data_IF_565516061970
#
_entry.id   IF_565516061970
#
_cell.length_a   1.000
_cell.length_b   1.000
_cell.length_c   1.000
_cell.angle_alpha   90.00
_cell.angle_beta   90.00
_cell.angle_gamma   90.00
#
_symmetry.space_group_name_H-M   'P 1'
#
loop_
_entity.id
_entity.type
_entity.pdbx_description
1 polymer ?
#
# COMPACT_ATOMS: atom_id res chain seq x y z
N UNK A 1 -1.41 -46.44 -83.87
CA UNK A 1 -2.71 -46.15 -82.84
C UNK A 1 -2.04 -46.13 -81.61
N UNK A 2 -1.78 -45.03 -80.81
CA UNK A 2 -1.83 -45.15 -79.07
C UNK A 2 -2.97 -44.14 -78.89
N UNK A 3 -3.78 -45.62 -77.91
CA UNK A 3 -4.79 -44.74 -77.13
C UNK A 3 -4.20 -44.29 -75.98
N UNK A 4 -4.53 -43.18 -75.35
CA UNK A 4 -4.73 -42.01 -74.31
C UNK A 4 -5.59 -42.82 -73.33
N UNK A 5 -5.13 -43.13 -72.03
CA UNK A 5 -5.78 -43.35 -70.63
C UNK A 5 -5.45 -42.20 -70.54
N UNK A 6 -7.07 -41.40 -70.16
CA UNK A 6 -6.70 -40.41 -68.63
C UNK A 6 -7.06 -40.52 -67.47
N UNK A 7 -6.68 -40.91 -66.60
CA UNK A 7 -6.50 -40.55 -65.47
C UNK A 7 -7.01 -39.65 -64.93
N UNK A 8 -8.31 -39.61 -64.26
CA UNK A 8 -9.31 -39.01 -63.54
C UNK A 8 -8.87 -38.83 -61.83
N UNK A 9 -7.83 -38.25 -61.46
CA UNK A 9 -7.69 -37.78 -60.10
C UNK A 9 -8.67 -37.24 -59.19
N UNK A 10 -9.40 -38.52 -58.47
CA UNK A 10 -10.43 -37.66 -57.65
C UNK A 10 -9.82 -37.22 -56.32
N UNK A 11 -9.46 -35.67 -56.12
CA UNK A 11 -8.82 -35.70 -54.79
C UNK A 11 -10.51 -35.55 -54.04
N UNK A 12 -10.15 -36.48 -53.12
CA UNK A 12 -11.34 -36.61 -51.84
C UNK A 12 -10.88 -35.23 -50.71
N UNK A 13 -11.28 -34.03 -50.69
CA UNK A 13 -11.28 -32.96 -49.66
C UNK A 13 -12.03 -33.56 -48.47
N UNK A 14 -10.80 -34.26 -47.86
CA UNK A 14 -11.25 -34.72 -46.19
C UNK A 14 -11.40 -33.12 -45.46
N UNK A 15 -12.39 -32.31 -45.33
CA UNK A 15 -12.44 -31.44 -44.97
C UNK A 15 -12.16 -31.22 -43.36
N UNK A 16 -11.43 -31.38 -42.66
CA UNK A 16 -10.71 -31.60 -41.27
C UNK A 16 -11.71 -30.41 -40.58
N UNK A 17 -12.95 -30.57 -40.23
CA UNK A 17 -13.96 -29.36 -39.47
C UNK A 17 -13.21 -29.48 -38.03
N UNK A 18 -12.55 -28.34 -37.91
CA UNK A 18 -11.50 -28.52 -36.36
C UNK A 18 -13.31 -28.09 -35.76
N UNK A 19 -13.52 -29.27 -34.84
CA UNK A 19 -14.87 -28.74 -34.43
C UNK A 19 -14.36 -27.85 -32.96
N UNK A 20 -14.64 -26.24 -33.60
CA UNK A 20 -14.64 -25.15 -32.29
C UNK A 20 -15.22 -25.53 -30.99
N UNK A 21 -14.41 -26.30 -29.87
CA UNK A 21 -15.51 -26.69 -28.82
C UNK A 21 -15.45 -25.50 -28.07
N UNK A 22 -16.72 -24.61 -27.80
CA UNK A 22 -16.97 -23.34 -26.99
C UNK A 22 -17.60 -23.89 -25.76
N UNK A 23 -17.54 -23.16 -24.66
CA UNK A 23 -17.88 -23.40 -23.49
C UNK A 23 -19.20 -23.47 -23.70
N UNK A 24 -19.79 -23.82 -23.01
CA UNK A 24 -21.63 -24.32 -22.89
C UNK A 24 -22.28 -23.85 -21.24
N UNK A 25 -22.95 -23.05 -21.19
CA UNK A 25 -23.84 -22.85 -19.80
C UNK A 25 -25.33 -22.49 -19.93
N UNK A 26 -25.79 -23.57 -19.37
CA UNK A 26 -27.65 -23.65 -19.23
C UNK A 26 -27.92 -23.04 -17.75
N UNK A 27 -28.80 -22.57 -18.13
CA UNK A 27 -29.90 -21.50 -17.21
C UNK A 27 -31.53 -21.88 -16.56
N UNK A 28 -31.66 -21.98 -15.68
CA UNK A 28 -32.75 -22.74 -15.28
C UNK A 28 -33.53 -22.33 -15.72
N UNK A 29 -34.44 -21.35 -16.59
CA UNK A 29 -35.26 -21.39 -17.80
C UNK A 29 -34.99 -22.51 -18.96
N UNK A 30 -34.10 -22.97 -19.25
CA UNK A 30 -33.42 -23.61 -20.36
C UNK A 30 -33.27 -23.18 -21.59
N UNK A 31 -32.33 -22.03 -21.30
CA UNK A 31 -31.85 -21.62 -22.33
C UNK A 31 -29.72 -21.84 -22.50
N UNK A 32 -29.84 -22.11 -23.57
CA UNK A 32 -28.47 -22.05 -23.51
C UNK A 32 -26.91 -20.96 -24.33
N UNK A 33 -26.30 -20.78 -23.16
CA UNK A 33 -25.35 -19.72 -23.62
C UNK A 33 -24.00 -20.40 -24.14
N UNK A 34 -23.30 -20.05 -25.34
CA UNK A 34 -22.46 -20.27 -25.75
C UNK A 34 -21.27 -19.12 -26.07
N UNK A 35 -19.90 -19.65 -25.67
CA UNK A 35 -19.15 -18.78 -25.39
C UNK A 35 -17.59 -19.26 -25.08
N UNK A 36 -16.96 -18.18 -24.28
CA UNK A 36 -16.08 -18.45 -23.53
C UNK A 36 -16.08 -17.83 -21.90
N UNK A 37 -15.95 -19.09 -21.14
CA UNK A 37 -15.60 -18.56 -19.43
C UNK A 37 -15.13 -17.90 -19.36
N UNK A 38 -15.15 -16.38 -18.87
CA UNK A 38 -13.83 -15.33 -18.51
C UNK A 38 -13.61 -15.53 -17.06
N UNK A 39 -14.79 -15.37 -16.27
CA UNK A 39 -14.59 -15.33 -14.27
C UNK A 39 -15.63 -15.51 -14.22
N UNK A 40 -15.80 -15.58 -13.11
CA UNK A 40 -16.88 -15.74 -12.13
C UNK A 40 -16.15 -15.01 -10.42
N UNK A 41 -17.32 -14.46 -9.94
CA UNK A 41 -16.62 -13.92 -8.30
C UNK A 41 -17.84 -14.62 -7.63
N UNK A 42 -18.23 -16.17 -7.87
CA UNK A 42 -19.68 -17.00 -7.30
C UNK A 42 -20.49 -16.24 -7.13
N UNK A 43 -20.62 -15.10 -7.57
CA UNK A 43 -22.26 -14.46 -7.36
C UNK A 43 -22.83 -14.21 -9.16
N UNK A 44 -21.92 -14.09 -10.24
CA UNK A 44 -21.61 -13.85 -11.19
C UNK A 44 -20.68 -14.42 -11.93
N UNK A 45 -21.07 -14.62 -13.69
CA UNK A 45 -20.43 -15.51 -14.31
C UNK A 45 -20.35 -14.60 -15.55
N UNK A 46 -19.21 -14.26 -16.44
CA UNK A 46 -18.94 -13.36 -17.12
C UNK A 46 -19.12 -14.62 -18.45
N UNK A 47 -19.59 -14.48 -19.59
CA UNK A 47 -19.44 -15.44 -20.67
C UNK A 47 -18.95 -14.47 -21.99
N UNK A 48 -18.01 -14.50 -22.78
CA UNK A 48 -17.62 -14.01 -24.07
C UNK A 48 -18.16 -14.89 -25.10
N UNK A 49 -19.03 -14.14 -25.59
CA UNK A 49 -19.40 -14.35 -27.18
C UNK A 49 -19.04 -13.37 -28.12
N UNK A 50 -19.33 -14.29 -29.39
CA UNK A 50 -18.80 -13.86 -30.62
C UNK A 50 -19.58 -12.62 -31.16
N UNK A 51 -20.89 -12.87 -30.72
CA UNK A 51 -22.09 -12.11 -31.01
C UNK A 51 -22.23 -10.65 -30.38
N UNK A 52 -22.52 -11.53 -29.48
CA UNK A 52 -22.64 -10.32 -27.74
C UNK A 52 -21.71 -9.22 -27.14
N UNK A 53 -20.21 -10.16 -27.06
CA UNK A 53 -19.38 -9.91 -26.18
C UNK A 53 -19.27 -10.22 -24.96
N UNK A 54 -19.26 -9.45 -23.80
CA UNK A 54 -19.28 -10.11 -22.66
C UNK A 54 -20.47 -9.52 -21.98
N UNK A 55 -20.98 -11.17 -21.71
CA UNK A 55 -22.31 -11.52 -21.27
C UNK A 55 -22.28 -11.90 -19.30
N UNK A 56 -22.45 -10.78 -18.81
CA UNK A 56 -23.13 -11.74 -17.20
C UNK A 56 -24.10 -12.31 -16.83
N UNK A 57 -23.63 -13.26 -16.37
CA UNK A 57 -25.15 -14.20 -15.90
C UNK A 57 -25.60 -14.29 -14.31
N UNK A 58 -26.51 -14.37 -14.06
CA UNK A 58 -26.54 -14.69 -12.22
C UNK A 58 -25.80 -15.98 -11.90
N UNK A 59 -24.95 -16.22 -10.94
CA UNK A 59 -24.62 -17.35 -11.08
C UNK A 59 -25.64 -18.45 -10.29
N UNK A 60 -26.37 -18.06 -9.07
CA UNK A 60 -27.39 -19.03 -9.16
C UNK A 60 -28.30 -19.21 -10.01
N UNK A 61 -28.46 -18.20 -11.59
CA UNK A 61 -29.74 -18.83 -12.26
C UNK A 61 -28.90 -20.10 -13.40
N UNK A 62 -27.85 -20.74 -12.85
CA UNK A 62 -27.09 -21.46 -14.30
C UNK A 62 -27.21 -22.66 -13.42
N UNK A 63 -27.72 -24.18 -14.56
CA UNK A 63 -28.00 -25.40 -13.41
C UNK A 63 -26.74 -26.19 -14.15
N UNK A 64 -26.53 -25.64 -15.60
CA UNK A 64 -24.79 -26.90 -15.93
C UNK A 64 -23.98 -25.83 -16.48
N UNK A 65 -22.93 -26.03 -16.22
CA UNK A 65 -21.79 -25.37 -16.87
C UNK A 65 -20.58 -26.67 -17.55
N UNK A 66 -20.66 -26.46 -18.85
CA UNK A 66 -19.17 -26.91 -19.94
C UNK A 66 -18.18 -26.61 -20.16
N UNK A 67 -17.14 -26.78 -19.82
CA UNK A 67 -16.57 -26.32 -20.41
C UNK A 67 -15.11 -26.59 -21.01
N UNK A 68 -14.17 -26.49 -22.37
CA UNK A 68 -12.92 -27.30 -22.79
C UNK A 68 -11.71 -26.57 -22.50
N UNK A 69 -11.76 -25.72 -21.79
CA UNK A 69 -10.51 -24.86 -21.52
C UNK A 69 -10.12 -25.04 -20.21
N UNK A 70 -9.02 -25.37 -19.64
CA UNK A 70 -8.75 -25.15 -18.26
C UNK A 70 -8.80 -23.81 -17.46
N UNK A 71 -9.52 -23.58 -16.55
CA UNK A 71 -10.22 -22.79 -15.61
C UNK A 71 -9.95 -22.84 -14.29
N UNK A 72 -9.30 -21.88 -13.24
CA UNK A 72 -8.76 -21.81 -12.33
C UNK A 72 -10.05 -21.50 -11.05
N UNK A 73 -10.31 -22.54 -10.72
CA UNK A 73 -11.17 -22.38 -9.39
C UNK A 73 -10.76 -22.49 -8.69
N UNK A 74 -11.07 -21.69 -7.76
CA UNK A 74 -10.30 -20.66 -5.99
C UNK A 74 -11.55 -21.84 -5.63
N UNK A 75 -11.23 -21.90 -4.40
CA UNK A 75 -12.38 -22.22 -3.19
C UNK A 75 -12.25 -21.45 -2.16
N UNK A 76 -12.92 -21.67 -0.71
CA UNK A 76 -13.32 -20.38 0.20
C UNK A 76 -12.06 -21.54 1.34
N UNK A 77 -11.57 -22.32 1.37
CA UNK A 77 -10.38 -23.04 1.51
C UNK A 77 -8.96 -22.65 1.12
N UNK A 78 -9.16 -21.98 0.27
CA UNK A 78 -7.75 -21.04 -0.26
C UNK A 78 -7.11 -21.79 -1.02
N UNK A 79 -7.63 -22.89 -2.18
CA UNK A 79 -7.03 -24.09 -2.63
C UNK A 79 -7.80 -23.73 -4.44
N UNK A 80 -6.80 -23.69 -5.18
CA UNK A 80 -6.99 -23.68 -6.61
C UNK A 80 -7.15 -24.94 -7.17
N UNK A 81 -7.86 -25.18 -7.33
CA UNK A 81 -8.03 -26.27 -8.48
C UNK A 81 -8.22 -26.12 -10.01
N UNK A 82 -7.11 -26.45 -10.75
CA UNK A 82 -7.21 -26.26 -12.36
C UNK A 82 -7.55 -27.56 -13.20
N UNK A 83 -8.38 -27.02 -14.57
CA UNK A 83 -8.80 -28.36 -15.18
C UNK A 83 -9.82 -27.66 -16.13
N UNK A 84 -10.65 -28.10 -17.34
CA UNK A 84 -12.06 -28.04 -17.99
C UNK A 84 -13.29 -28.52 -16.57
N UNK A 85 -14.06 -27.65 -16.81
CA UNK A 85 -15.48 -27.70 -15.56
C UNK A 85 -16.53 -28.02 -16.15
N UNK A 86 -17.18 -29.08 -15.52
CA UNK A 86 -18.48 -29.86 -15.66
C UNK A 86 -19.12 -29.36 -14.53
N UNK A 87 -20.54 -29.45 -14.93
CA UNK A 87 -21.54 -29.88 -13.71
C UNK A 87 -22.63 -30.60 -13.68
N UNK A 88 -21.97 -31.34 -12.58
CA UNK A 88 -22.85 -33.11 -12.66
C UNK A 88 -23.43 -33.05 -11.09
N UNK A 89 -24.41 -33.36 -11.06
CA UNK A 89 -25.48 -34.00 -9.61
C UNK A 89 -25.05 -32.06 -8.77
N UNK A 90 -25.42 -31.64 -9.48
CA UNK A 90 -25.18 -30.11 -8.64
C UNK A 90 -23.96 -29.54 -8.07
N UNK A 91 -22.93 -30.20 -8.47
CA UNK A 91 -21.54 -29.92 -7.86
C UNK A 91 -21.09 -29.89 -9.13
N UNK A 92 -19.97 -28.77 -9.02
CA UNK A 92 -19.14 -28.27 -9.79
C UNK A 92 -17.72 -29.77 -10.23
N UNK A 93 -17.92 -30.17 -10.71
CA UNK A 93 -16.56 -31.34 -11.32
C UNK A 93 -15.23 -30.70 -11.78
N UNK A 94 -14.02 -30.43 -11.66
CA UNK A 94 -13.00 -30.29 -12.16
C UNK A 94 -12.05 -30.91 -13.04
N UNK A 95 -12.21 -31.75 -13.65
CA UNK A 95 -10.98 -32.64 -14.45
C UNK A 95 -9.33 -32.27 -14.45
N UNK A 96 -8.51 -33.02 -13.20
CA UNK A 96 -7.47 -32.41 -12.97
C UNK A 96 -6.75 -33.19 -14.25
N UNK A 97 -5.65 -33.32 -14.12
CA UNK A 97 -4.33 -34.13 -14.04
C UNK A 97 -4.21 -35.63 -13.65
N UNK A 98 -4.38 -35.27 -11.99
CA UNK A 98 -4.49 -36.43 -11.36
C UNK A 98 -5.95 -36.85 -11.07
N UNK A 99 -6.61 -36.35 -11.63
CA UNK A 99 -8.35 -37.19 -11.56
C UNK A 99 -9.38 -36.03 -11.15
N UNK A 100 -10.43 -35.99 -11.38
CA UNK A 100 -11.50 -35.35 -10.95
C UNK A 100 -11.52 -35.50 -9.88
N UNK A 101 -11.92 -33.35 -9.46
CA UNK A 101 -12.37 -32.82 -8.00
C UNK A 101 -13.34 -32.43 -8.11
N UNK A 102 -14.44 -32.87 -7.25
CA UNK A 102 -15.20 -32.31 -6.91
C UNK A 102 -15.69 -30.90 -6.07
N UNK A 103 -15.74 -29.94 -6.38
CA UNK A 103 -16.43 -28.59 -5.64
C UNK A 103 -17.89 -28.26 -5.34
N UNK A 104 -18.30 -28.10 -4.54
CA UNK A 104 -19.64 -27.81 -3.87
C UNK A 104 -19.70 -26.33 -4.76
N UNK A 105 -20.94 -25.98 -5.50
CA UNK A 105 -21.27 -24.90 -5.33
C UNK A 105 -20.39 -23.38 -4.58
N UNK A 106 -21.42 -23.49 -3.26
CA UNK A 106 -20.65 -23.15 -2.26
C UNK A 106 -19.16 -22.62 -1.81
N UNK A 107 -18.85 -23.44 -2.38
CA UNK A 107 -17.32 -23.45 -2.05
C UNK A 107 -16.44 -22.55 -3.13
N UNK A 108 -17.32 -22.47 -4.44
CA UNK A 108 -16.81 -21.45 -5.14
C UNK A 108 -16.50 -19.93 -4.83
N UNK A 109 -15.06 -19.44 -4.64
CA UNK A 109 -14.91 -18.06 -4.49
C UNK A 109 -14.87 -17.15 -5.82
N UNK A 110 -14.02 -18.50 -6.60
CA UNK A 110 -13.86 -17.55 -7.81
C UNK A 110 -13.27 -18.64 -9.20
N UNK A 111 -13.76 -18.22 -10.29
CA UNK A 111 -13.34 -18.96 -11.69
C UNK A 111 -12.69 -17.88 -12.50
N UNK A 112 -11.74 -18.10 -12.93
CA UNK A 112 -11.13 -17.51 -13.97
C UNK A 112 -10.43 -18.36 -15.34
N UNK A 113 -10.38 -17.81 -16.33
CA UNK A 113 -9.49 -18.61 -17.43
C UNK A 113 -8.02 -18.05 -16.98
N UNK A 114 -7.20 -18.54 -18.33
CA UNK A 114 -5.77 -18.38 -17.67
C UNK A 114 -5.29 -16.49 -18.20
N UNK A 115 -6.24 -15.74 -18.70
CA UNK A 115 -5.50 -14.51 -19.02
C UNK A 115 -6.66 -13.59 -17.68
N UNK A 116 -7.40 -13.79 -17.27
CA UNK A 116 -7.76 -13.37 -15.90
C UNK A 116 -7.29 -13.87 -14.91
N UNK A 117 -6.65 -15.16 -14.63
CA UNK A 117 -5.78 -15.67 -13.79
C UNK A 117 -4.68 -14.89 -14.18
N UNK A 118 -3.60 -15.03 -15.08
CA UNK A 118 -2.62 -14.10 -15.29
C UNK A 118 -2.84 -12.00 -14.98
N UNK A 119 -3.79 -11.87 -15.22
CA UNK A 119 -3.88 -10.83 -14.80
C UNK A 119 -4.31 -10.31 -13.46
N UNK A 120 -4.57 -11.22 -12.88
CA UNK A 120 -4.78 -11.15 -11.11
C UNK A 120 -3.42 -11.80 -10.72
N UNK A 121 -2.62 -12.56 -11.21
CA UNK A 121 -1.67 -13.00 -10.62
C UNK A 121 -0.17 -11.24 -10.82
N UNK A 122 -0.22 -10.91 -11.85
CA UNK A 122 -0.11 -9.60 -11.85
C UNK A 122 -0.03 -8.34 -11.35
N UNK A 123 -1.73 -8.17 -10.68
CA UNK A 123 -2.02 -7.73 -9.68
C UNK A 123 -1.55 -7.91 -8.09
N UNK A 124 -1.17 -8.84 -8.08
CA UNK A 124 -0.94 -9.31 -6.80
C UNK A 124 0.64 -8.85 -6.57
N UNK A 125 0.95 -8.90 -8.10
CA UNK A 125 3.30 -8.56 -7.68
C UNK A 125 3.13 -7.21 -8.82
N UNK A 126 2.03 -6.13 -9.05
CA UNK A 126 2.01 -5.18 -10.26
C UNK A 126 3.51 -4.37 -9.65
N UNK A 127 4.44 -4.77 -10.90
CA UNK A 127 5.85 -4.32 -10.73
C UNK A 127 6.27 -2.78 -9.92
N UNK A 128 7.59 -3.13 -9.51
CA UNK A 128 7.90 -1.26 -8.48
C UNK A 128 7.72 0.01 -9.62
N UNK A 129 7.61 -0.30 -10.80
CA UNK A 129 7.55 1.00 -11.79
C UNK A 129 6.20 1.19 -11.88
N UNK A 130 4.69 0.70 -11.46
CA UNK A 130 3.24 0.51 -11.64
C UNK A 130 2.90 0.67 -10.23
N UNK A 131 1.30 1.35 -10.31
CA UNK A 131 0.63 0.96 -8.76
C UNK A 131 0.94 2.02 -8.13
N UNK A 132 1.63 3.33 -7.93
CA UNK A 132 2.16 3.80 -7.20
C UNK A 132 0.99 5.14 -7.01
N UNK A 133 0.64 5.18 -5.64
CA UNK A 133 -1.16 6.58 -5.22
C UNK A 133 0.18 7.15 -4.83
N UNK A 134 0.31 8.70 -4.73
CA UNK A 134 0.62 9.93 -3.68
C UNK A 134 -0.02 11.08 -3.66
N UNK A 135 0.85 11.66 -2.94
CA UNK A 135 1.11 13.46 -3.40
C UNK A 135 2.43 14.14 -2.96
N UNK A 136 2.57 15.35 -3.81
CA UNK A 136 2.83 16.25 -3.42
C UNK A 136 2.49 17.43 -2.64
N UNK A 137 2.76 18.20 -1.58
CA UNK A 137 2.41 19.17 -1.10
C UNK A 137 3.58 20.31 -0.94
N UNK A 138 2.93 21.08 -1.35
CA UNK A 138 3.28 22.93 -1.61
C UNK A 138 2.61 23.89 -0.02
N UNK A 139 3.07 24.31 0.72
CA UNK A 139 2.23 25.30 1.92
C UNK A 139 3.11 26.03 2.62
N UNK A 140 2.53 26.73 3.54
CA UNK A 140 3.13 27.24 4.70
C UNK A 140 3.02 26.55 5.85
N UNK A 141 4.12 26.53 6.86
CA UNK A 141 4.14 25.83 7.95
C UNK A 141 4.64 26.69 9.05
N UNK A 142 3.88 26.84 10.40
CA UNK A 142 4.17 27.45 11.43
C UNK A 142 5.06 26.78 12.24
N UNK A 143 6.19 26.83 12.88
CA UNK A 143 6.61 25.95 13.81
C UNK A 143 6.43 26.48 15.44
N UNK A 144 6.38 26.61 16.51
CA UNK A 144 6.37 26.53 17.24
C UNK A 144 7.05 25.57 18.33
N UNK A 145 8.06 26.21 19.42
CA UNK A 145 8.48 25.04 20.23
C UNK A 145 10.50 25.38 20.16
N UNK A 146 11.13 24.84 20.08
CA UNK A 146 12.63 25.77 19.46
C UNK A 146 12.90 26.08 18.47
N UNK A 147 11.67 26.19 17.97
CA UNK A 147 11.44 27.69 16.43
C UNK A 147 10.38 28.33 16.57
N UNK A 148 10.19 29.60 16.88
CA UNK A 148 9.34 30.73 16.61
C UNK A 148 9.40 31.09 14.62
N UNK A 149 9.10 30.12 14.02
CA UNK A 149 9.07 30.89 12.56
C UNK A 149 7.88 30.61 11.76
N UNK A 150 7.82 31.25 10.66
CA UNK A 150 6.76 30.92 9.73
C UNK A 150 7.30 30.70 8.26
N UNK A 151 7.40 29.71 7.65
CA UNK A 151 7.91 28.99 6.59
C UNK A 151 7.52 28.51 5.27
N UNK A 152 8.11 28.04 4.09
CA UNK A 152 7.90 27.53 2.97
C UNK A 152 8.22 26.08 3.83
N UNK A 153 7.18 24.95 3.38
CA UNK A 153 6.40 23.71 3.41
C UNK A 153 6.69 22.89 2.16
N UNK A 154 7.76 21.56 2.26
CA UNK A 154 7.73 20.81 0.68
C UNK A 154 7.16 19.89 1.50
N UNK A 155 6.51 18.73 0.85
CA UNK A 155 6.21 17.49 1.54
C UNK A 155 5.78 16.13 -0.21
N UNK A 156 5.62 15.19 -0.09
CA UNK A 156 6.12 14.23 -0.64
C UNK A 156 5.70 12.74 -0.01
N UNK A 157 5.10 12.13 -0.71
CA UNK A 157 4.44 10.87 0.23
C UNK A 157 3.89 10.08 -1.61
N UNK A 158 4.55 8.71 -1.40
CA UNK A 158 3.81 7.28 -2.37
C UNK A 158 3.86 6.15 -1.58
N UNK A 159 2.80 5.64 -2.11
CA UNK A 159 2.49 4.32 -1.08
C UNK A 159 2.18 3.64 -2.44
N UNK A 160 2.64 2.15 -2.69
CA UNK A 160 2.81 1.15 -3.84
C UNK A 160 1.89 0.36 -2.88
N UNK A 161 0.38 -0.08 -3.43
CA UNK A 161 -0.41 -1.22 -2.16
C UNK A 161 -0.02 -2.52 -3.24
N UNK A 162 -0.26 -3.82 -3.20
CA UNK A 162 -0.59 -4.85 -3.73
C UNK A 162 -1.51 -5.68 -2.68
N UNK A 163 -1.69 -6.50 -2.93
CA UNK A 163 -2.85 -7.06 -1.87
C UNK A 163 -1.96 -7.85 -0.88
N UNK A 164 -1.23 -8.14 -0.83
CA UNK A 164 -0.07 -8.74 0.15
C UNK A 164 0.94 -7.85 0.91
N UNK A 165 0.81 -6.74 0.50
CA UNK A 165 2.36 -5.72 1.15
C UNK A 165 1.69 -4.17 0.68
N UNK A 166 2.86 -3.31 1.24
CA UNK A 166 2.24 -2.08 1.11
C UNK A 166 4.19 -1.31 0.89
N UNK A 167 4.73 -0.51 0.18
CA UNK A 167 5.76 0.25 0.19
C UNK A 167 4.98 1.88 0.48
N UNK A 168 5.44 2.34 1.47
CA UNK A 168 5.14 3.81 1.53
C UNK A 168 6.89 4.41 1.77
N UNK A 169 6.77 5.64 1.07
CA UNK A 169 7.81 6.64 0.24
C UNK A 169 7.11 7.90 1.02
N UNK A 170 8.14 8.53 1.80
CA UNK A 170 8.01 9.92 2.47
C UNK A 170 9.20 11.05 2.26
N UNK A 171 9.10 12.21 2.69
CA UNK A 171 9.91 13.01 2.80
C UNK A 171 9.42 14.76 2.29
N UNK A 172 9.95 14.95 3.53
CA UNK A 172 9.70 16.56 3.60
C UNK A 172 10.61 17.55 4.13
N UNK A 173 10.44 18.41 3.67
CA UNK A 173 11.28 19.93 4.16
C UNK A 173 10.93 20.92 3.80
N UNK A 174 11.49 21.60 5.28
CA UNK A 174 10.92 23.00 5.90
C UNK A 174 12.34 23.71 6.22
N UNK A 175 11.90 24.46 5.26
CA UNK A 175 12.78 26.04 5.25
C UNK A 175 12.46 27.30 5.92
N UNK A 176 13.63 27.90 6.72
CA UNK A 176 13.14 28.66 7.63
C UNK A 176 14.26 30.00 7.73
N UNK A 177 13.52 31.02 7.35
CA UNK A 177 14.85 32.00 7.77
C UNK A 177 13.95 33.03 8.93
N UNK A 178 15.07 33.15 10.14
CA UNK A 178 14.60 33.90 11.06
C UNK A 178 14.80 35.28 11.11
N UNK A 179 14.28 36.36 10.07
CA UNK A 179 14.76 37.43 10.32
C UNK A 179 15.57 38.39 11.37
N UNK A 180 15.06 37.76 12.48
CA UNK A 180 15.30 38.54 13.58
C UNK A 180 16.71 38.19 14.65
N UNK A 181 17.12 37.23 13.95
CA UNK A 181 18.62 37.33 14.79
C UNK A 181 19.75 37.45 13.78
N UNK A 182 20.54 38.11 14.14
CA UNK A 182 21.91 38.44 13.59
C UNK A 182 22.96 37.54 13.99
N UNK A 183 24.19 36.34 12.87
CA UNK A 183 23.34 36.23 11.78
C UNK A 183 22.24 35.58 11.56
N UNK A 184 21.37 36.03 10.55
CA UNK A 184 19.95 35.04 10.36
C UNK A 184 20.46 33.50 10.21
N UNK A 185 19.28 33.10 11.58
CA UNK A 185 19.50 31.64 11.50
C UNK A 185 18.74 30.92 10.02
N UNK A 186 19.12 29.93 9.17
CA UNK A 186 18.57 29.14 8.59
C UNK A 186 18.30 27.82 9.05
N UNK A 187 16.86 27.93 9.24
CA UNK A 187 16.80 26.58 10.30
C UNK A 187 15.97 25.86 9.08
N UNK A 188 17.01 24.64 8.95
CA UNK A 188 16.32 23.39 8.00
C UNK A 188 15.83 22.32 8.74
N UNK A 189 14.74 21.58 8.73
CA UNK A 189 14.01 20.59 8.87
C UNK A 189 13.91 20.30 7.63
N UNK A 190 14.61 18.41 7.83
CA UNK A 190 14.16 17.52 6.79
C UNK A 190 14.01 16.14 6.92
N UNK A 191 13.39 15.71 6.72
CA UNK A 191 12.45 14.34 6.73
C UNK A 191 12.20 13.31 5.84
N UNK A 192 12.32 12.19 5.99
CA UNK A 192 12.25 11.24 4.73
C UNK A 192 12.41 9.95 5.65
N UNK A 193 11.33 8.51 5.10
CA UNK A 193 11.61 7.17 5.38
C UNK A 193 11.01 6.45 4.44
N UNK A 194 11.46 5.42 4.71
CA UNK A 194 10.41 4.09 4.07
C UNK A 194 9.98 2.96 4.76
N UNK A 195 9.03 2.65 4.50
CA UNK A 195 8.44 1.46 5.07
C UNK A 195 8.02 0.62 4.31
N UNK A 196 7.92 -0.70 4.44
CA UNK A 196 7.22 -2.49 3.81
C UNK A 196 6.58 -2.91 4.99
N UNK A 197 5.45 -2.80 4.60
CA UNK A 197 3.96 -3.70 5.41
C UNK A 197 3.93 -5.16 4.80
N UNK A 198 3.91 -5.85 5.65
CA UNK A 198 3.42 -7.58 4.84
C UNK A 198 2.26 -8.19 5.42
N UNK A 199 1.22 -8.35 4.57
CA UNK A 199 -0.24 -9.09 5.65
C UNK A 199 0.46 -10.67 5.92
N UNK A 200 0.16 -10.73 7.05
CA UNK A 200 0.81 -11.70 7.78
C UNK A 200 -1.00 -12.43 7.60
N UNK A 201 -1.90 -12.23 7.71
CA UNK A 201 -3.46 -12.72 7.86
C UNK A 201 -4.15 -11.70 7.44
N UNK A 202 -5.77 -11.97 7.45
CA UNK A 202 -6.53 -11.10 7.61
C UNK A 202 -6.44 -9.17 8.16
N UNK A 203 -6.33 -9.39 9.69
CA UNK A 203 -6.41 -8.36 10.20
C UNK A 203 -4.60 -8.26 10.91
N UNK A 204 -3.55 -8.75 10.68
CA UNK A 204 -2.00 -8.92 11.03
C UNK A 204 -1.23 -8.62 9.72
N UNK A 205 -0.31 -7.76 10.43
CA UNK A 205 0.72 -7.56 9.32
C UNK A 205 2.29 -7.38 10.06
N UNK A 206 2.87 -8.07 9.35
CA UNK A 206 4.70 -7.41 9.98
C UNK A 206 4.99 -5.87 9.03
N UNK A 207 5.75 -5.46 9.84
CA UNK A 207 6.31 -3.87 9.42
C UNK A 207 8.14 -3.91 9.14
N UNK A 208 8.68 -3.25 8.56
CA UNK A 208 9.86 -2.69 8.55
C UNK A 208 9.70 -1.50 8.31
N UNK A 209 10.36 -0.70 9.08
CA UNK A 209 10.85 0.92 8.44
C UNK A 209 12.41 1.57 8.45
N UNK A 210 12.81 2.48 8.09
CA UNK A 210 13.89 3.50 8.32
C UNK A 210 13.11 4.76 8.11
N UNK A 211 13.37 5.33 9.14
CA UNK A 211 13.24 6.70 8.84
C UNK A 211 14.18 7.72 9.28
N UNK A 212 14.58 9.04 8.42
CA UNK A 212 15.76 9.68 8.91
C UNK A 212 15.17 11.36 9.43
N UNK A 213 15.63 11.83 9.87
CA UNK A 213 15.57 13.58 10.16
C UNK A 213 16.36 14.24 10.41
N UNK A 214 17.12 15.35 9.91
CA UNK A 214 17.91 16.52 10.37
C UNK A 214 16.92 17.14 10.33
N UNK A 215 17.61 18.56 11.79
CA UNK A 215 16.93 19.47 12.13
C UNK A 215 17.90 20.28 12.58
N UNK A 216 18.42 21.26 11.96
CA UNK A 216 19.37 22.44 12.42
C UNK A 216 19.01 23.27 13.42
N UNK A 217 17.60 23.36 14.08
CA UNK A 217 17.19 24.11 15.37
C UNK A 217 17.09 23.77 16.33
N UNK A 218 18.01 21.95 16.28
CA UNK A 218 17.91 21.23 17.56
C UNK A 218 19.67 20.95 17.14
N UNK A 219 20.11 21.51 16.32
CA UNK A 219 21.71 20.89 16.48
C UNK A 219 21.47 19.70 15.82
N UNK A 220 20.39 19.08 15.32
CA UNK A 220 20.58 17.66 15.14
C UNK A 220 20.99 17.22 13.63
N UNK A 221 21.66 17.08 13.40
CA UNK A 221 22.89 16.59 12.27
C UNK A 221 21.61 15.57 11.62
N UNK A 222 21.93 14.29 12.28
CA UNK A 222 21.00 13.55 11.50
C UNK A 222 20.67 12.48 12.93
N UNK A 223 19.51 12.17 12.74
CA UNK A 223 18.73 10.97 13.53
C UNK A 223 18.15 9.75 12.65
N UNK A 224 18.83 8.89 12.86
CA UNK A 224 18.44 7.69 11.72
C UNK A 224 17.53 6.67 12.72
N UNK A 225 16.29 5.77 12.12
CA UNK A 225 15.74 5.05 13.14
C UNK A 225 14.99 4.18 12.50
N UNK A 226 15.50 2.79 12.98
CA UNK A 226 15.29 1.53 12.15
C UNK A 226 14.23 0.95 12.88
N UNK A 227 13.23 0.38 12.51
CA UNK A 227 12.04 -0.24 13.37
C UNK A 227 11.68 -1.44 12.42
N UNK A 228 11.09 -2.29 13.37
CA UNK A 228 10.62 -3.35 12.82
C UNK A 228 9.78 -4.04 13.68
N UNK A 229 8.37 -4.48 13.63
CA UNK A 229 7.07 -4.81 14.28
C UNK A 229 6.14 -5.47 13.60
N UNK A 230 4.91 -5.65 14.33
CA UNK A 230 3.68 -5.82 14.29
C UNK A 230 2.41 -5.37 14.01
N UNK A 231 1.87 -5.31 12.97
CA UNK A 231 0.66 -4.61 13.09
C UNK A 231 -0.83 -5.54 12.80
N UNK A 232 -1.73 -4.40 13.54
CA UNK A 232 -2.93 -5.18 13.72
C UNK A 232 -4.23 -3.94 13.15
N UNK A 233 -4.76 -4.51 12.34
CA UNK A 233 -6.22 -3.76 11.82
C UNK A 233 -7.04 -3.73 12.66
N UNK A 234 -7.35 -3.00 13.47
CA UNK A 234 -8.64 -3.10 14.40
C UNK A 234 -9.55 -2.37 14.19
N UNK A 235 -9.54 -1.84 13.39
CA UNK A 235 -10.86 -1.07 12.15
C UNK A 235 -10.08 -1.33 10.41
N UNK A 236 -10.94 -2.45 9.88
CA UNK A 236 -10.33 -2.13 8.18
C UNK A 236 -12.24 -2.38 7.66
N UNK A 237 -12.39 -1.05 6.93
CA UNK A 237 -13.55 -0.63 6.19
C UNK A 237 -13.28 -0.15 5.02
N UNK A 238 -13.96 0.30 4.15
CA UNK A 238 -14.13 0.88 3.00
C UNK A 238 -13.51 2.40 2.97
N UNK A 239 -14.26 2.91 4.45
CA UNK A 239 -13.76 4.46 4.32
C UNK A 239 -13.37 4.73 6.16
N UNK A 240 -12.73 3.66 6.77
CA UNK A 240 -12.14 3.68 8.48
C UNK A 240 -10.77 2.81 8.39
N UNK A 241 -10.01 3.19 8.23
CA UNK A 241 -9.09 2.28 8.76
C UNK A 241 -8.10 2.60 10.05
N UNK A 242 -7.86 2.07 11.14
CA UNK A 242 -7.73 2.12 12.52
C UNK A 242 -6.23 1.10 12.64
N UNK A 243 -4.78 1.13 12.30
CA UNK A 243 -4.07 0.00 12.65
C UNK A 243 -3.22 0.51 13.80
N UNK A 244 -3.25 -0.36 14.94
CA UNK A 244 -2.15 -0.37 16.36
C UNK A 244 -0.93 -1.47 15.64
N UNK A 245 0.35 -0.95 16.06
CA UNK A 245 1.47 -1.25 16.11
C UNK A 245 2.23 -1.43 17.25
N UNK A 246 3.10 -2.09 16.99
CA UNK A 246 4.17 -3.06 18.35
C UNK A 246 5.49 -3.19 17.90
N UNK A 247 6.34 -2.66 18.41
CA UNK A 247 7.69 -2.94 17.53
C UNK A 247 8.90 -2.61 18.26
N UNK A 248 9.83 -3.21 18.18
CA UNK A 248 11.30 -2.43 18.37
C UNK A 248 12.03 -1.63 17.38
N UNK A 249 12.24 -0.55 17.50
CA UNK A 249 13.46 0.05 16.85
C UNK A 249 14.98 0.55 17.42
N UNK A 250 15.77 0.78 16.66
CA UNK A 250 17.28 1.31 16.85
C UNK A 250 16.72 2.34 16.51
N UNK A 251 17.66 3.81 17.31
CA UNK A 251 17.83 4.71 17.08
C UNK A 251 19.23 5.40 17.18
N UNK A 252 19.86 5.87 16.00
CA UNK A 252 21.13 6.48 16.18
C UNK A 252 21.21 8.03 15.71
N UNK A 253 21.24 8.89 16.92
CA UNK A 253 21.37 10.43 16.76
C UNK A 253 22.58 10.84 16.83
N UNK A 254 23.12 12.35 15.67
CA UNK A 254 24.00 12.76 15.45
C UNK A 254 24.01 14.08 16.09
N UNK A 255 24.87 14.76 16.80
CA UNK A 255 24.60 16.39 17.24
C UNK A 255 25.63 17.42 16.78
N UNK A 256 25.48 17.96 16.11
CA UNK A 256 26.77 19.12 15.81
C UNK A 256 27.30 19.91 17.13
N UNK A 257 26.32 20.07 18.47
CA UNK A 257 26.68 20.23 19.18
C UNK A 257 26.06 19.93 21.06
N UNK A 258 27.25 19.20 21.65
CA UNK A 258 26.86 18.54 22.78
C UNK A 258 26.77 19.45 24.08
N UNK A 259 26.65 18.59 25.08
CA UNK A 259 26.24 20.01 26.21
C UNK A 259 27.52 20.64 26.63
N UNK A 260 27.47 21.51 26.72
CA UNK A 260 28.25 22.82 27.09
C UNK A 260 29.39 22.58 28.24
N UNK A 261 30.79 22.14 27.81
CA UNK A 261 31.29 21.68 29.19
C UNK A 261 31.94 23.19 29.25
N UNK A 262 31.48 24.05 30.05
CA UNK A 262 32.08 25.04 30.69
C UNK A 262 33.66 24.98 31.30
N UNK A 263 34.83 25.35 30.66
CA UNK A 263 36.03 25.05 31.29
C UNK A 263 36.43 26.33 32.02
N UNK A 264 37.04 25.88 33.49
CA UNK A 264 37.92 26.42 33.96
C UNK A 264 38.88 27.58 33.97
N UNK A 265 38.84 28.11 32.61
CA UNK A 265 39.03 28.78 31.95
C UNK A 265 39.03 30.33 31.78
N UNK A 266 39.88 31.44 32.16
CA UNK A 266 38.83 32.71 32.10
C UNK A 266 40.09 33.57 31.01
N UNK A 267 39.05 34.14 30.42
CA UNK A 267 37.59 33.95 29.62
C UNK A 267 37.16 32.28 28.97
N UNK A 268 35.90 31.89 29.49
CA UNK A 268 35.28 30.85 29.00
C UNK A 268 35.63 30.74 27.36
N UNK A 269 36.15 29.49 27.47
CA UNK A 269 36.26 29.59 26.25
C UNK A 269 35.44 28.18 25.68
N UNK A 270 34.24 28.28 25.33
CA UNK A 270 33.43 27.07 25.14
C UNK A 270 33.70 26.36 23.72
N UNK A 271 33.56 25.35 23.72
CA UNK A 271 33.93 23.78 22.67
C UNK A 271 32.91 23.39 22.60
N UNK A 272 32.19 23.75 21.49
CA UNK A 272 31.09 22.45 21.01
C UNK A 272 31.63 21.62 20.70
N UNK A 273 31.35 19.75 21.29
CA UNK A 273 31.99 18.83 20.48
C UNK A 273 30.64 18.02 19.96
N UNK A 274 30.65 17.39 18.94
CA UNK A 274 29.67 16.56 18.22
C UNK A 274 29.03 15.32 19.46
N UNK A 275 27.94 15.34 19.98
CA UNK A 275 27.58 14.09 20.43
C UNK A 275 26.63 12.85 19.97
N UNK A 276 26.93 11.82 20.16
CA UNK A 276 26.19 10.47 19.22
C UNK A 276 25.33 9.84 20.01
N UNK A 277 24.63 9.85 20.41
CA UNK A 277 23.36 8.72 20.67
C UNK A 277 23.07 7.65 20.24
N UNK A 278 23.39 6.33 20.72
CA UNK A 278 22.48 5.13 20.60
C UNK A 278 21.63 4.58 21.12
N UNK A 279 20.37 4.03 20.99
CA UNK A 279 19.08 3.69 21.65
C UNK A 279 18.51 2.42 21.11
N UNK A 280 18.04 1.11 21.76
CA UNK A 280 16.94 0.59 21.20
C UNK A 280 15.77 0.93 22.59
N UNK A 281 14.48 1.10 21.33
CA UNK A 281 13.09 1.52 22.21
C UNK A 281 12.32 1.07 21.72
N UNK A 282 10.88 0.81 22.86
CA UNK A 282 9.97 -0.08 22.07
C UNK A 282 9.02 1.06 21.16
N UNK A 283 8.49 0.65 19.90
CA UNK A 283 7.60 1.51 19.18
C UNK A 283 6.12 1.00 19.21
N UNK A 284 5.18 2.05 20.04
CA UNK A 284 3.82 1.44 20.32
C UNK A 284 3.18 2.78 19.72
N UNK A 285 2.23 2.31 18.52
CA UNK A 285 1.51 3.18 17.80
C UNK A 285 -0.12 3.05 17.10
N UNK A 286 -0.59 4.01 17.05
CA UNK A 286 -1.73 3.85 16.31
C UNK A 286 -1.39 4.41 14.89
N UNK A 287 -2.64 4.33 13.49
CA UNK A 287 -2.42 5.19 12.72
C UNK A 287 -3.66 4.77 12.56
N UNK A 288 -4.96 6.29 12.11
CA UNK A 288 -5.85 6.31 11.62
C UNK A 288 -6.12 7.09 10.36
N UNK A 289 -6.82 6.18 9.45
CA UNK A 289 -7.55 7.12 7.97
C UNK A 289 -8.81 6.90 8.06
N UNK A 290 -9.81 8.27 8.12
CA UNK A 290 -11.02 8.14 7.72
C UNK A 290 -11.17 9.05 6.82
N UNK A 291 -12.18 8.60 5.82
CA UNK A 291 -13.05 9.46 4.64
C UNK A 291 -14.15 10.14 4.94
N UNK A 292 -14.16 11.23 5.31
CA UNK A 292 -15.11 11.89 5.81
C UNK A 292 -15.70 12.73 4.62
N UNK A 293 -16.95 11.52 4.39
CA UNK A 293 -17.77 12.18 2.88
C UNK A 293 -16.85 11.65 1.66
N UNK A 294 -17.44 12.54 0.57
CA UNK A 294 -16.66 12.14 -0.98
C UNK A 294 -15.70 12.94 -0.90
N UNK A 295 -15.37 13.72 -0.21
CA UNK A 295 -14.15 15.12 -0.59
C UNK A 295 -12.74 14.85 0.17
N UNK A 296 -13.24 14.31 1.43
CA UNK A 296 -12.10 14.86 2.70
C UNK A 296 -11.80 13.56 3.80
N UNK A 297 -10.24 13.48 3.30
CA UNK A 297 -9.64 12.37 3.90
C UNK A 297 -9.05 12.86 4.82
N UNK A 298 -9.18 12.28 5.85
CA UNK A 298 -8.35 12.49 7.47
C UNK A 298 -7.28 11.62 7.74
N UNK A 299 -6.58 11.83 8.30
CA UNK A 299 -5.37 11.23 9.31
C UNK A 299 -4.98 11.37 9.94
N UNK A 300 -4.52 10.48 11.18
CA UNK A 300 -4.18 10.39 12.80
C UNK A 300 -3.04 9.64 12.73
N UNK A 301 -1.88 9.95 13.00
CA UNK A 301 -0.55 8.96 14.06
C UNK A 301 -0.22 9.31 15.17
N UNK A 302 0.01 8.25 15.87
CA UNK A 302 0.32 8.44 16.96
C UNK A 302 0.98 7.50 17.48
N UNK A 303 2.84 8.31 17.88
CA UNK A 303 3.32 6.94 18.50
C UNK A 303 4.13 7.36 19.91
N UNK A 304 4.20 6.05 20.72
CA UNK A 304 4.93 6.06 21.76
C UNK A 304 6.26 5.37 21.75
N UNK A 305 8.00 6.00 22.17
CA UNK A 305 8.71 5.52 21.65
C UNK A 305 9.83 5.78 23.52
N UNK A 306 9.55 4.49 24.05
CA UNK A 306 9.84 4.28 25.58
C UNK A 306 11.15 3.81 25.55
N UNK A 307 12.34 4.69 25.59
CA UNK A 307 13.55 4.08 25.90
C UNK A 307 14.18 2.66 26.38
N UNK A 308 14.42 1.75 26.02
CA UNK A 308 14.70 0.60 26.96
C UNK A 308 16.04 0.54 27.98
N UNK A 309 16.83 1.00 27.78
CA UNK A 309 18.06 1.66 28.32
C UNK A 309 17.90 2.72 29.59
N UNK A 310 17.18 3.43 29.30
CA UNK A 310 16.85 4.21 30.50
C UNK A 310 15.36 4.79 30.46
N UNK A 311 14.27 4.10 31.20
CA UNK A 311 13.17 3.50 31.24
C UNK A 311 12.25 5.28 31.56
N UNK A 312 13.07 6.41 31.95
CA UNK A 312 12.61 8.02 32.57
C UNK A 312 12.66 8.38 31.23
N UNK A 313 12.98 8.00 29.86
CA UNK A 313 13.43 8.70 28.84
C UNK A 313 12.32 8.11 27.85
N UNK A 314 11.49 9.64 27.08
CA UNK A 314 11.03 8.61 25.77
C UNK A 314 10.56 9.23 25.08
N UNK A 315 10.17 9.46 23.95
CA UNK A 315 10.02 10.33 22.82
C UNK A 315 8.10 10.10 22.45
N UNK A 316 7.48 10.98 21.99
CA UNK A 316 6.14 10.45 21.49
C UNK A 316 5.76 11.54 20.04
N UNK A 317 4.92 11.23 19.31
CA UNK A 317 4.84 12.10 18.21
C UNK A 317 3.55 12.09 17.88
N UNK A 318 2.67 13.14 17.23
CA UNK A 318 1.89 12.98 17.25
C UNK A 318 1.50 13.90 15.78
N UNK A 319 0.84 13.14 15.09
CA UNK A 319 0.32 13.92 13.64
C UNK A 319 -0.78 13.55 13.28
N UNK A 320 -1.72 15.18 12.58
CA UNK A 320 -2.78 14.73 12.32
C UNK A 320 -2.83 15.88 11.04
N UNK A 321 -3.65 14.90 9.95
CA UNK A 321 -3.76 15.59 8.67
C UNK A 321 -4.91 15.74 8.13
N UNK A 322 -5.54 17.05 7.42
CA UNK A 322 -6.33 16.51 6.53
C UNK A 322 -6.26 17.17 5.17
N UNK A 323 -6.61 16.14 3.94
CA UNK A 323 -6.97 16.85 2.17
C UNK A 323 -8.47 16.61 2.10
N UNK A 324 -8.69 17.81 1.73
CA UNK A 324 -9.89 18.11 1.01
C UNK A 324 -9.64 17.95 -0.40
N UNK A 325 -10.19 17.15 -1.45
CA UNK A 325 -10.38 17.46 -2.43
C UNK A 325 -11.28 18.40 -3.28
N UNK A 326 -10.20 19.64 -4.14
CA UNK A 326 -10.54 20.43 -5.01
C UNK A 326 -11.09 20.16 -6.42
N UNK A 327 -10.34 19.50 -7.03
CA UNK A 327 -10.25 18.62 -8.34
C UNK A 327 -9.62 17.12 -8.04
N UNK A 328 -9.92 16.46 -9.51
CA UNK A 328 -9.16 14.83 -9.37
C UNK A 328 -7.62 15.33 -9.38
N UNK A 329 -6.73 15.93 -9.32
CA UNK A 329 -5.44 16.03 -9.28
C UNK A 329 -5.08 17.28 -8.04
N UNK A 330 -5.78 18.03 -7.19
CA UNK A 330 -5.63 18.92 -6.60
C UNK A 330 -6.73 18.61 -5.22
N UNK A 331 -5.63 19.01 -4.61
CA UNK A 331 -6.55 19.23 -3.25
C UNK A 331 -5.93 20.35 -2.15
N UNK A 332 -6.20 20.75 -0.98
CA UNK A 332 -6.31 21.54 0.02
C UNK A 332 -5.78 20.60 1.57
N UNK A 333 -4.37 20.64 1.90
CA UNK A 333 -3.95 20.18 2.36
C UNK A 333 -4.08 21.29 4.30
N UNK A 334 -4.02 20.23 5.15
CA UNK A 334 -3.94 20.65 6.49
C UNK A 334 -2.76 19.68 7.34
N UNK A 335 -1.93 20.31 8.18
CA UNK A 335 -0.88 18.63 8.60
C UNK A 335 -0.98 19.64 9.99
N UNK A 336 -0.85 18.98 11.29
CA UNK A 336 -0.27 19.15 12.54
C UNK A 336 0.64 18.37 12.77
N UNK A 337 1.69 18.63 13.03
CA UNK A 337 2.61 17.48 13.61
C UNK A 337 3.19 18.19 15.05
N UNK A 338 3.81 16.77 16.42
CA UNK A 338 4.13 17.40 17.68
C UNK A 338 4.56 16.36 18.26
N UNK A 339 6.45 16.53 18.13
CA UNK A 339 7.24 15.98 19.12
C UNK A 339 7.48 15.96 19.80
N UNK A 340 7.31 15.34 21.01
CA UNK A 340 7.81 15.47 22.61
C UNK A 340 8.64 14.55 22.78
N UNK A 341 9.62 15.02 23.11
CA UNK A 341 10.89 14.63 23.87
C UNK A 341 11.15 14.65 25.56
N UNK A 342 10.81 13.59 26.18
CA UNK A 342 10.98 14.13 27.92
C UNK A 342 12.16 14.70 28.63
N UNK A 343 13.21 14.34 28.11
CA UNK A 343 14.64 14.57 28.33
C UNK A 343 15.91 14.95 27.30
N UNK A 344 15.35 16.29 26.54
CA UNK A 344 15.45 17.24 25.43
C UNK A 344 17.01 17.40 25.82
N UNK A 345 17.72 18.06 25.11
CA UNK A 345 19.26 18.61 25.22
C UNK A 345 19.10 19.53 25.85
N UNK A 346 20.05 20.41 26.80
CA UNK A 346 19.71 21.37 27.58
C UNK A 346 19.40 22.72 27.31
N UNK A 347 19.71 23.05 25.79
CA UNK A 347 19.34 24.08 25.31
C UNK A 347 17.68 24.02 24.42
N UNK A 348 17.05 22.56 24.15
CA UNK A 348 15.98 21.99 24.12
C UNK A 348 14.84 21.99 24.34
N UNK A 349 13.81 22.67 23.91
CA UNK A 349 12.18 22.47 24.31
C UNK A 349 12.04 21.04 24.61
N UNK A 350 10.97 20.59 25.12
CA UNK A 350 10.54 19.44 25.07
C UNK A 350 9.42 18.96 24.06
N UNK A 351 8.84 20.28 23.57
CA UNK A 351 7.58 19.98 22.87
C UNK A 351 7.96 21.37 21.53
N UNK A 352 7.97 20.20 20.35
CA UNK A 352 8.07 20.77 19.09
C UNK A 352 6.46 20.71 18.00
N UNK A 353 6.17 21.78 18.02
CA UNK A 353 5.03 22.10 17.21
C UNK A 353 4.80 22.43 15.78
N UNK A 354 4.30 21.81 14.72
CA UNK A 354 4.59 22.25 13.42
C UNK A 354 2.96 21.74 12.85
N UNK A 355 2.75 23.40 12.52
CA UNK A 355 1.01 23.26 11.50
C UNK A 355 1.48 23.95 10.17
N UNK A 356 0.99 23.22 9.40
CA UNK A 356 1.55 23.25 7.67
C UNK A 356 -0.01 23.16 7.48
N UNK A 357 -0.21 24.48 6.03
CA UNK A 357 -1.42 24.16 5.63
C UNK A 357 -0.78 24.78 3.89
N UNK A 358 -1.65 24.42 2.94
CA UNK A 358 -1.25 24.15 1.96
C UNK A 358 -1.76 23.32 0.57
N UNK A 359 -1.32 23.53 -0.71
CA UNK A 359 -1.67 22.47 -2.24
C UNK A 359 -1.14 21.14 -1.98
N UNK A 360 -2.15 20.36 -1.92
CA UNK A 360 -1.86 19.08 -2.36
C UNK A 360 -1.72 18.67 -4.32
N UNK A 361 -1.34 17.80 -4.20
CA UNK A 361 -1.40 17.92 -5.74
C UNK A 361 -1.04 15.80 -5.80
N UNK A 362 -2.18 15.57 -6.21
CA UNK A 362 -2.76 14.04 -5.89
C UNK A 362 -2.06 13.08 -7.54
N UNK A 363 -1.35 12.18 -7.47
CA UNK A 363 -1.13 11.25 -8.65
C UNK A 363 -1.73 9.78 -8.33
N UNK A 364 -1.96 8.83 -8.96
CA UNK A 364 -1.64 7.53 -9.68
C UNK A 364 -0.80 7.31 -10.71
N UNK A 365 -0.31 6.20 -10.92
CA UNK A 365 0.09 5.54 -11.68
C UNK A 365 0.33 4.38 -11.73
#
# INVERSE_FOLDING_TARGET
VLRKVEFVSLVLFLGLTSAVFADQITLKNGDHLTGTVVKSDGKTLVLHTEFAGDITVQFDAITQITTDKELHVSTSDKKTVVGPVTTSDGKIDVATQTGTVEVPPANVVLIRDDAEQAAYDKSLHPGLAHGWNGGANVGFSVARGNSETENLALAFNAVHPTLSDNITLYASAIDTQNQLSTPSTVASLFQGGLRYDRNIGPKMFGFGAADFMSNALQDLDLRAVYTGGLGYHAIKSATTTLDLLAGLNYTHETYSNGPEVTPVTTPPTYTSYGVTNKYAALTLGEELMHKAGKTTVLTEKLYFFPDLSDTGNYRMTFDFGSVTKISKWLGWQNQFGDIYVSNPPLTAKKNDMIFTTGLNISFTH
#
